data_IF_647184261562
#
_entry.id   IF_647184261562
#
_cell.length_a   1.000
_cell.length_b   1.000
_cell.length_c   1.000
_cell.angle_alpha   90.00
_cell.angle_beta   90.00
_cell.angle_gamma   90.00
#
_symmetry.space_group_name_H-M   'P 1'
#
loop_
_entity.id
_entity.type
_entity.pdbx_description
1 polymer ?
#
# COMPACT_ATOMS: atom_id res chain seq x y z
N UNK A 1 -0.82 9.94 7.53
CA UNK A 1 -1.03 8.16 6.84
C UNK A 1 0.14 7.46 7.40
N UNK A 2 -0.71 6.23 7.83
CA UNK A 2 -0.64 5.78 8.89
C UNK A 2 0.29 3.90 8.40
N UNK A 3 1.58 4.63 7.27
CA UNK A 3 2.63 3.88 6.70
C UNK A 3 3.64 4.63 6.88
N UNK A 4 4.42 4.10 6.93
CA UNK A 4 6.32 4.30 6.96
C UNK A 4 6.94 4.10 6.00
N UNK A 5 8.27 3.99 5.98
CA UNK A 5 9.30 4.22 4.72
C UNK A 5 9.34 2.09 4.09
N UNK A 6 8.93 1.69 5.06
CA UNK A 6 9.24 0.14 4.90
C UNK A 6 8.07 -0.42 4.19
N UNK A 7 6.79 0.23 3.79
CA UNK A 7 5.49 0.14 3.82
C UNK A 7 5.76 0.82 2.13
N UNK A 8 4.73 -0.33 1.48
CA UNK A 8 4.38 0.03 -0.28
C UNK A 8 2.57 -0.04 -0.34
N UNK A 9 2.37 1.07 -0.84
CA UNK A 9 0.96 1.28 -1.35
C UNK A 9 0.82 1.22 -2.67
N UNK A 10 0.26 -0.74 -3.62
CA UNK A 10 0.36 -0.31 -4.98
C UNK A 10 -1.42 0.14 -5.09
N UNK A 11 -1.29 0.79 -6.27
CA UNK A 11 -2.21 1.14 -6.74
C UNK A 11 -2.43 1.16 -7.98
N UNK A 12 -4.14 0.82 -8.74
CA UNK A 12 -3.92 0.59 -10.52
C UNK A 12 -5.21 1.96 -10.46
N UNK A 13 -5.58 2.86 -9.51
CA UNK A 13 -6.07 3.89 -10.25
C UNK A 13 -5.45 5.24 -10.64
N UNK A 14 -5.46 5.40 -11.32
CA UNK A 14 -5.05 6.53 -12.46
C UNK A 14 -5.59 7.84 -11.66
N UNK A 15 -6.88 7.69 -10.80
CA UNK A 15 -7.23 9.37 -10.13
C UNK A 15 -5.99 9.86 -9.17
N UNK A 16 -6.23 11.07 -8.62
CA UNK A 16 -5.25 11.90 -8.43
C UNK A 16 -5.48 11.60 -6.70
N UNK A 17 -6.57 11.10 -6.49
CA UNK A 17 -6.56 10.97 -4.58
C UNK A 17 -5.68 10.99 -3.80
N UNK A 18 -4.99 9.43 -4.24
CA UNK A 18 -3.72 8.74 -3.43
C UNK A 18 -2.62 9.93 -3.41
N UNK A 19 -2.31 10.71 -4.83
CA UNK A 19 -1.22 11.70 -4.39
C UNK A 19 -1.63 12.95 -3.77
N UNK A 20 -2.71 12.88 -3.31
CA UNK A 20 -3.31 14.29 -3.01
C UNK A 20 -3.20 14.34 -1.07
N UNK A 21 -3.68 12.88 -1.42
CA UNK A 21 -3.73 12.51 0.25
C UNK A 21 -1.99 12.52 0.56
N UNK A 22 -1.28 12.27 0.03
CA UNK A 22 0.07 11.85 0.29
C UNK A 22 0.52 13.27 0.34
N UNK A 23 0.21 13.91 -0.19
CA UNK A 23 1.19 15.60 -0.47
C UNK A 23 1.10 16.41 0.56
N UNK A 24 -0.58 16.18 0.98
CA UNK A 24 -1.01 17.20 1.96
C UNK A 24 -0.24 16.37 3.25
N UNK A 25 0.04 15.16 3.91
CA UNK A 25 0.33 14.43 4.55
C UNK A 25 1.93 14.56 4.53
N UNK A 26 2.67 14.76 3.39
CA UNK A 26 3.95 15.20 3.40
C UNK A 26 4.83 16.79 3.72
N UNK A 27 3.62 17.75 3.37
CA UNK A 27 3.69 18.85 4.04
C UNK A 27 3.71 19.01 5.51
N UNK A 28 3.09 18.57 6.42
CA UNK A 28 3.33 18.43 7.71
C UNK A 28 4.78 17.86 8.24
N UNK A 29 5.65 17.43 7.61
CA UNK A 29 6.86 16.78 7.42
C UNK A 29 6.99 15.05 7.80
N UNK A 30 5.50 14.46 7.65
CA UNK A 30 5.88 12.90 7.66
C UNK A 30 6.69 11.72 7.35
N UNK A 31 6.54 10.93 7.65
CA UNK A 31 7.56 9.82 6.73
C UNK A 31 6.60 8.82 6.55
N UNK A 32 6.60 8.67 4.93
CA UNK A 32 5.56 8.41 4.32
C UNK A 32 5.77 7.10 3.59
N UNK A 33 5.00 6.22 3.43
CA UNK A 33 5.28 4.72 2.90
C UNK A 33 6.00 5.12 0.65
N UNK A 34 6.49 4.12 0.40
CA UNK A 34 6.43 4.17 -0.84
C UNK A 34 5.28 3.86 -1.40
N UNK A 35 4.72 4.46 -2.89
CA UNK A 35 3.75 4.51 -3.58
C UNK A 35 4.07 3.81 -5.42
N UNK A 36 3.38 2.60 -5.80
CA UNK A 36 3.69 2.29 -6.91
C UNK A 36 1.87 2.57 -7.81
N UNK A 37 2.32 3.02 -8.76
CA UNK A 37 1.17 3.61 -9.40
C UNK A 37 1.16 2.38 -10.85
N UNK A 38 0.45 1.56 -10.89
CA UNK A 38 0.48 0.02 -11.86
C UNK A 38 0.04 0.34 -13.42
N UNK A 39 -0.99 1.73 -13.18
CA UNK A 39 -1.37 1.71 -14.32
C UNK A 39 -1.05 3.58 -15.13
N UNK A 40 0.06 4.08 -13.99
CA UNK A 40 0.29 5.46 -13.85
C UNK A 40 -0.56 6.23 -13.14
N UNK A 41 -0.52 6.97 -13.25
CA UNK A 41 -1.42 8.30 -12.43
C UNK A 41 -1.59 9.67 -13.16
N UNK A 42 -2.81 10.28 -13.13
CA UNK A 42 -2.95 11.94 -13.77
C UNK A 42 -2.26 13.22 -13.03
N UNK A 43 -1.83 12.96 -12.27
CA UNK A 43 -1.26 13.58 -11.07
C UNK A 43 0.44 13.18 -10.94
N UNK A 44 1.27 12.53 -11.78
CA UNK A 44 2.64 11.95 -11.47
C UNK A 44 3.12 12.32 -13.09
N UNK A 45 4.48 12.95 -12.87
CA UNK A 45 5.09 13.06 -14.45
C UNK A 45 6.50 12.46 -13.97
N UNK A 46 7.35 12.43 -14.74
CA UNK A 46 8.44 11.99 -15.28
C UNK A 46 9.39 12.19 -15.97
N UNK A 47 10.60 12.76 -15.59
CA UNK A 47 11.78 13.04 -16.24
C UNK A 47 12.72 11.64 -16.75
N UNK A 48 12.90 11.41 -18.06
CA UNK A 48 13.10 9.80 -17.91
C UNK A 48 14.64 9.57 -17.91
N UNK A 49 15.57 11.06 -18.80
CA UNK A 49 16.57 11.44 -18.48
C UNK A 49 17.64 11.51 -17.50
N UNK A 50 16.77 12.66 -16.25
CA UNK A 50 16.87 12.32 -14.88
C UNK A 50 16.83 11.23 -14.02
N UNK A 51 16.05 10.36 -14.57
CA UNK A 51 15.17 8.84 -13.90
C UNK A 51 14.63 9.74 -12.38
N UNK A 52 13.77 11.16 -12.45
CA UNK A 52 13.37 11.64 -11.38
C UNK A 52 11.98 11.54 -11.94
N UNK A 53 10.80 11.27 -10.54
CA UNK A 53 9.07 10.74 -10.45
C UNK A 53 9.38 11.85 -9.57
N UNK A 54 7.68 12.52 -10.02
CA UNK A 54 7.15 14.09 -9.33
C UNK A 54 5.52 14.09 -9.16
N UNK A 55 5.23 14.42 -8.28
CA UNK A 55 3.71 14.96 -8.41
C UNK A 55 3.99 15.87 -9.32
N UNK A 56 2.75 16.13 -10.36
CA UNK A 56 2.50 16.78 -11.48
C UNK A 56 2.28 18.22 -10.69
N UNK A 57 1.35 18.16 -10.18
CA UNK A 57 0.84 19.64 -9.06
C UNK A 57 2.22 19.98 -8.15
N UNK A 58 3.27 19.65 -8.09
CA UNK A 58 4.53 19.95 -7.80
C UNK A 58 5.39 20.67 -8.63
N UNK A 59 4.80 20.58 -10.06
CA UNK A 59 5.78 21.34 -10.63
C UNK A 59 5.80 22.69 -11.03
N UNK A 60 6.72 23.33 -11.15
CA UNK A 60 6.87 25.23 -11.51
C UNK A 60 7.54 25.27 -12.61
N UNK A 61 7.60 26.73 -12.72
CA UNK A 61 8.19 27.07 -14.35
C UNK A 61 9.64 26.09 -14.66
N UNK A 62 10.36 26.19 -13.49
CA UNK A 62 11.40 25.26 -14.06
C UNK A 62 11.30 23.82 -14.63
N UNK A 63 10.35 22.85 -14.35
CA UNK A 63 10.16 21.58 -14.29
C UNK A 63 9.33 21.23 -16.13
N UNK A 64 9.97 22.26 -17.12
CA UNK A 64 9.76 21.65 -18.13
C UNK A 64 10.15 20.12 -19.18
N UNK A 65 10.96 19.35 -18.16
CA UNK A 65 11.98 18.34 -18.42
C UNK A 65 10.89 17.27 -18.04
N UNK A 66 9.99 17.31 -17.24
CA UNK A 66 8.85 16.33 -16.95
C UNK A 66 7.80 16.42 -17.65
N UNK A 67 7.42 15.28 -17.78
CA UNK A 67 6.34 14.28 -18.99
C UNK A 67 5.35 13.72 -18.44
N UNK A 68 4.12 14.22 -18.28
CA UNK A 68 2.97 13.30 -18.07
C UNK A 68 3.64 11.53 -17.70
N UNK A 69 3.19 10.97 -16.52
CA UNK A 69 3.09 9.79 -16.75
C UNK A 69 2.46 8.96 -17.81
N UNK A 70 2.61 8.07 -18.72
CA UNK A 70 1.66 6.94 -19.74
C UNK A 70 0.56 6.35 -18.71
N UNK A 71 -0.79 6.55 -18.67
CA UNK A 71 -1.64 5.73 -18.75
C UNK A 71 -2.07 4.73 -19.55
N UNK A 72 -2.09 3.38 -18.72
CA UNK A 72 -2.97 2.06 -18.87
C UNK A 72 -4.10 2.24 -18.93
N UNK A 73 -5.11 2.34 -19.89
CA UNK A 73 -6.20 2.37 -20.27
C UNK A 73 -6.76 0.38 -19.96
N UNK A 74 -8.16 -0.01 -19.57
CA UNK A 74 -8.45 -1.00 -19.36
C UNK A 74 -8.43 -1.62 -21.21
N UNK A 75 -7.51 -2.30 -21.55
CA UNK A 75 -7.32 -3.01 -22.76
C UNK A 75 -6.93 -4.15 -22.67
N UNK A 76 -7.77 -5.15 -23.46
CA UNK A 76 -7.57 -6.85 -23.26
C UNK A 76 -6.02 -7.26 -23.30
N UNK A 77 -5.17 -6.67 -23.28
CA UNK A 77 -3.48 -7.19 -23.25
C UNK A 77 -3.09 -5.79 -23.10
N UNK A 78 -2.57 -5.47 -21.77
CA UNK A 78 -1.41 -4.57 -21.17
C UNK A 78 -0.07 -4.85 -21.58
N UNK A 79 0.55 -3.43 -22.03
CA UNK A 79 2.16 -4.25 -21.78
C UNK A 79 2.74 -3.57 -20.63
N UNK A 80 3.04 -4.20 -19.63
CA UNK A 80 3.36 -3.25 -18.62
C UNK A 80 4.78 -3.13 -18.56
N UNK A 81 5.78 -3.46 -19.72
CA UNK A 81 7.01 -3.45 -20.20
C UNK A 81 7.26 -2.21 -21.19
N UNK A 82 6.25 -1.83 -21.55
CA UNK A 82 6.01 -0.55 -22.53
C UNK A 82 7.02 0.72 -22.20
N UNK A 83 7.16 1.12 -21.35
CA UNK A 83 8.02 2.14 -21.18
C UNK A 83 8.92 2.01 -19.23
N UNK A 84 9.81 2.68 -19.18
CA UNK A 84 10.48 2.26 -18.14
C UNK A 84 10.42 2.71 -16.60
N UNK A 85 9.23 3.64 -16.75
CA UNK A 85 8.42 4.04 -15.51
C UNK A 85 7.59 2.99 -15.05
N UNK A 86 6.84 2.45 -15.99
CA UNK A 86 6.02 1.60 -15.51
C UNK A 86 6.69 0.02 -15.27
N UNK A 87 7.32 -0.04 -16.06
CA UNK A 87 8.09 -1.19 -15.56
C UNK A 87 9.01 -0.99 -14.06
N UNK A 88 9.89 -0.07 -13.96
CA UNK A 88 10.17 0.68 -12.23
C UNK A 88 9.19 0.23 -11.70
N UNK A 89 7.52 0.80 -11.64
CA UNK A 89 6.39 0.70 -10.79
C UNK A 89 6.42 -0.90 -10.76
N UNK A 90 6.45 -1.52 -11.48
CA UNK A 90 5.78 -3.21 -11.76
C UNK A 90 7.07 -3.97 -10.92
N UNK A 91 8.57 -3.77 -11.33
CA UNK A 91 9.37 -4.20 -10.48
C UNK A 91 9.49 -4.37 -9.16
N UNK A 92 9.31 -2.85 -8.67
CA UNK A 92 9.22 -2.49 -7.27
C UNK A 92 7.47 -2.87 -6.46
N UNK A 93 6.61 -3.14 -7.22
CA UNK A 93 5.54 -3.97 -6.41
C UNK A 93 6.25 -5.88 -6.19
N UNK A 94 6.73 -6.03 -7.27
CA UNK A 94 7.05 -7.61 -7.28
C UNK A 94 7.70 -6.90 -6.17
N UNK A 95 9.19 -6.31 -6.21
CA UNK A 95 10.05 -7.35 -4.95
C UNK A 95 9.44 -6.51 -3.45
N UNK A 96 8.69 -5.74 -3.66
CA UNK A 96 8.13 -6.21 -2.44
C UNK A 96 7.12 -7.32 -1.56
N UNK A 97 6.17 -7.87 -2.70
CA UNK A 97 5.42 -8.70 -3.10
C UNK A 97 6.24 -10.15 -2.37
N UNK A 98 7.58 -9.56 -2.65
CA UNK A 98 8.41 -11.21 -2.45
C UNK A 98 8.58 -11.08 -0.90
N UNK A 99 8.60 -10.27 -0.60
CA UNK A 99 9.32 -9.60 0.75
C UNK A 99 8.25 -9.84 2.15
N UNK A 100 7.03 -9.18 1.86
CA UNK A 100 5.89 -8.57 2.25
C UNK A 100 5.36 -9.66 3.46
N UNK A 101 5.77 -9.66 4.88
CA UNK A 101 5.00 -10.14 6.20
C UNK A 101 3.35 -10.37 6.04
N UNK A 102 2.80 -9.08 5.76
CA UNK A 102 1.81 -8.18 5.54
C UNK A 102 1.16 -8.06 4.59
N UNK A 103 -0.28 -8.81 3.71
CA UNK A 103 -0.51 -8.17 2.44
C UNK A 103 -1.81 -7.46 2.69
N UNK A 104 -2.61 -6.90 2.22
CA UNK A 104 -4.12 -6.11 2.52
C UNK A 104 -4.71 -5.41 1.36
N UNK A 105 -5.39 -6.18 0.02
CA UNK A 105 -5.90 -5.85 -1.08
C UNK A 105 -7.61 -4.79 -0.38
N UNK A 106 -7.79 -3.97 -1.15
CA UNK A 106 -9.08 -3.02 -0.81
C UNK A 106 -9.35 -3.08 -2.23
N UNK A 107 -10.96 -3.43 -2.18
CA UNK A 107 -11.48 -3.50 -3.40
C UNK A 107 -11.65 -3.51 -4.73
N UNK A 108 -10.26 -4.69 -4.86
CA UNK A 108 -9.89 -4.93 -6.10
C UNK A 108 -9.83 -6.45 -6.12
N UNK A 109 -10.94 -7.13 -7.29
CA UNK A 109 -11.39 -8.57 -7.28
C UNK A 109 -10.60 -9.34 -7.94
N UNK A 110 -9.39 -8.87 -7.94
CA UNK A 110 -8.47 -9.44 -8.98
C UNK A 110 -8.92 -9.83 -10.37
N UNK A 111 -9.72 -8.98 -11.50
CA UNK A 111 -10.34 -9.78 -12.32
C UNK A 111 -10.24 -10.06 -13.58
N UNK A 112 -10.48 -11.14 -13.51
CA UNK A 112 -10.00 -12.22 -15.01
C UNK A 112 -9.97 -11.69 -16.25
N UNK A 113 -10.48 -9.98 -16.60
CA UNK A 113 -9.85 -9.71 -17.28
C UNK A 113 -8.13 -9.01 -17.55
N UNK A 114 -7.54 -9.23 -16.38
CA UNK A 114 -6.58 -9.14 -16.31
C UNK A 114 -5.25 -9.87 -15.58
N UNK A 115 -5.52 -10.76 -16.48
CA UNK A 115 -5.02 -12.34 -16.25
C UNK A 115 -3.41 -11.79 -15.88
N UNK A 116 -2.63 -11.00 -17.03
CA UNK A 116 -1.02 -10.48 -16.67
C UNK A 116 -0.62 -9.87 -15.56
N UNK A 117 -1.56 -9.21 -15.16
CA UNK A 117 -1.39 -8.50 -13.35
C UNK A 117 -1.82 -9.40 -12.69
N UNK A 118 -2.46 -10.23 -12.81
CA UNK A 118 -2.96 -11.20 -11.64
C UNK A 118 -1.58 -12.01 -11.64
N UNK A 119 -1.50 -12.86 -12.67
CA UNK A 119 0.03 -13.95 -12.68
C UNK A 119 1.33 -13.13 -12.33
N UNK A 120 1.63 -11.90 -12.22
CA UNK A 120 2.50 -11.34 -11.59
C UNK A 120 2.67 -11.31 -10.48
N UNK A 121 1.41 -10.89 -9.71
CA UNK A 121 1.07 -10.79 -8.70
C UNK A 121 1.41 -11.83 -7.96
N UNK A 122 0.85 -13.23 -8.54
CA UNK A 122 0.71 -14.43 -7.84
C UNK A 122 1.77 -15.44 -7.75
N UNK A 123 2.91 -15.04 -8.97
CA UNK A 123 4.33 -15.57 -8.97
C UNK A 123 4.88 -14.86 -7.84
N UNK A 124 4.97 -13.67 -7.80
CA UNK A 124 5.79 -12.44 -6.81
C UNK A 124 5.59 -13.23 -4.98
N UNK A 125 4.33 -13.23 -5.29
CA UNK A 125 3.57 -13.85 -3.64
C UNK A 125 4.35 -15.29 -3.55
N UNK A 126 4.00 -16.12 -5.05
CA UNK A 126 4.24 -17.62 -4.88
C UNK A 126 6.23 -17.91 -4.15
N UNK A 127 6.99 -16.95 -4.82
CA UNK A 127 7.98 -17.16 -4.58
C UNK A 127 8.26 -15.96 -3.37
N UNK A 128 7.57 -15.00 -2.27
CA UNK A 128 7.71 -14.74 -0.99
C UNK A 128 8.42 -16.01 0.20
N UNK A 129 9.60 -15.25 0.46
CA UNK A 129 10.28 -15.99 1.65
C UNK A 129 9.94 -16.12 3.11
N UNK A 130 8.80 -15.23 3.23
CA UNK A 130 8.00 -15.43 4.72
C UNK A 130 6.31 -15.95 4.27
N UNK A 131 6.32 -16.26 3.33
CA UNK A 131 4.80 -16.47 2.61
C UNK A 131 4.40 -17.67 3.72
N UNK A 132 4.82 -18.26 4.21
CA UNK A 132 4.51 -19.60 5.24
C UNK A 132 3.99 -19.11 6.65
N UNK A 133 4.14 -17.83 6.59
CA UNK A 133 3.96 -17.27 7.84
C UNK A 133 3.35 -15.64 7.93
N UNK A 134 3.12 -15.31 6.55
CA UNK A 134 2.64 -14.14 5.94
C UNK A 134 0.87 -14.06 6.48
N UNK A 135 0.86 -13.25 6.36
CA UNK A 135 -1.25 -12.73 6.17
C UNK A 135 -1.23 -12.36 4.64
N UNK A 136 -2.21 -12.80 4.36
CA UNK A 136 -2.86 -12.13 3.30
C UNK A 136 -4.68 -11.49 2.93
N UNK A 137 -4.86 -10.31 3.38
CA UNK A 137 -6.16 -9.75 4.06
C UNK A 137 -6.82 -9.21 2.39
N UNK A 138 -8.32 -9.49 2.27
CA UNK A 138 -8.78 -8.77 1.31
C UNK A 138 -10.47 -8.06 2.02
N UNK A 139 -10.19 -7.17 1.66
CA UNK A 139 -11.04 -5.73 2.32
C UNK A 139 -12.13 -5.58 1.00
N UNK A 140 -13.44 -6.37 0.81
CA UNK A 140 -14.41 -6.18 -0.14
C UNK A 140 -15.88 -6.59 0.25
N UNK A 141 -16.60 -5.33 0.13
CA UNK A 141 -18.31 -5.62 0.43
C UNK A 141 -19.08 -6.45 -0.73
N UNK A 142 -18.38 -7.38 -1.75
CA UNK A 142 -19.01 -8.21 -2.33
C UNK A 142 -18.97 -9.56 -1.53
N UNK A 143 -20.08 -10.53 -1.52
CA UNK A 143 -19.73 -11.77 -0.85
C UNK A 143 -18.64 -12.58 -0.39
N UNK A 144 -18.35 -12.66 0.61
CA UNK A 144 -17.24 -12.90 1.09
C UNK A 144 -17.01 -14.53 0.68
N UNK A 145 -17.72 -15.76 0.25
CA UNK A 145 -17.24 -17.12 -0.57
C UNK A 145 -16.85 -16.40 -2.25
N UNK A 146 -17.12 -15.17 -2.84
CA UNK A 146 -16.83 -14.97 -4.23
C UNK A 146 -15.63 -14.37 -4.15
N UNK A 147 -15.35 -13.34 -2.89
CA UNK A 147 -14.12 -12.92 -2.71
C UNK A 147 -12.95 -14.01 -2.06
N UNK A 148 -12.98 -14.76 -1.70
CA UNK A 148 -12.38 -15.95 -1.13
C UNK A 148 -12.26 -16.80 -2.35
N UNK A 149 -13.29 -17.08 -3.52
CA UNK A 149 -13.21 -18.31 -4.48
C UNK A 149 -11.80 -17.16 -5.55
N UNK A 150 -12.22 -16.03 -5.88
CA UNK A 150 -11.37 -15.04 -6.76
C UNK A 150 -9.68 -14.60 -6.00
N UNK A 151 -9.79 -15.17 -4.92
CA UNK A 151 -8.17 -15.14 -4.54
C UNK A 151 -7.76 -15.95 -3.51
N UNK A 152 -8.39 -17.70 -4.20
CA UNK A 152 -7.83 -18.59 -3.18
C UNK A 152 -6.42 -19.04 -3.46
N UNK A 153 -5.73 -18.63 -4.75
CA UNK A 153 -4.63 -19.04 -4.79
C UNK A 153 -3.50 -18.15 -4.46
N UNK A 154 -4.09 -17.25 -3.75
CA UNK A 154 -3.16 -16.08 -2.95
C UNK A 154 -3.12 -16.30 -1.15
N UNK A 155 -4.23 -16.78 -0.62
CA UNK A 155 -4.80 -16.82 0.55
C UNK A 155 -3.87 -18.50 0.78
N UNK A 156 -3.08 -18.73 1.52
CA UNK A 156 -2.23 -19.65 2.43
C UNK A 156 -2.93 -20.34 3.68
N UNK A 157 -3.79 -21.67 3.04
CA UNK A 157 -3.60 -22.19 5.14
C UNK A 157 -5.06 -21.11 5.20
N UNK A 158 -4.82 -20.75 6.64
CA UNK A 158 -5.25 -20.41 7.48
C UNK A 158 -4.85 -18.80 7.35
N UNK A 159 -4.01 -18.75 6.95
CA UNK A 159 -3.15 -17.21 6.89
C UNK A 159 -3.88 -16.64 5.74
N UNK A 160 -4.91 -15.66 6.07
CA UNK A 160 -5.71 -15.13 4.75
C UNK A 160 -7.18 -14.21 5.59
N UNK A 161 -7.33 -13.23 5.57
CA UNK A 161 -8.72 -13.05 6.36
C UNK A 161 -9.83 -12.26 5.20
N UNK A 162 -11.04 -12.47 4.88
CA UNK A 162 -11.59 -11.58 4.05
C UNK A 162 -12.63 -10.82 4.72
N UNK A 163 -12.65 -9.63 4.65
CA UNK A 163 -13.72 -8.72 5.18
C UNK A 163 -14.68 -7.64 4.43
N UNK A 164 -15.75 -7.47 5.54
CA UNK A 164 -16.35 -6.67 4.31
C UNK A 164 -16.43 -5.31 4.45
N UNK A 165 -15.59 -4.98 5.69
CA UNK A 165 -15.04 -3.55 6.19
C UNK A 165 -14.10 -2.95 6.42
N UNK A 166 -13.33 -2.11 6.28
CA UNK A 166 -11.94 -1.38 7.11
C UNK A 166 -12.05 -1.68 8.20
N UNK A 167 -13.14 -1.28 9.07
CA UNK A 167 -13.32 -1.18 10.39
C UNK A 167 -13.02 -2.58 11.32
N UNK A 168 -12.87 -3.64 10.65
CA UNK A 168 -11.81 -5.13 10.87
C UNK A 168 -10.81 -5.43 10.72
N UNK A 169 -10.41 -4.48 9.84
CA UNK A 169 -8.46 -5.14 9.43
C UNK A 169 -7.44 -4.48 10.63
N UNK A 170 -6.70 -4.95 10.64
CA UNK A 170 -5.77 -4.63 11.60
C UNK A 170 -4.86 -3.36 11.48
N UNK A 171 -5.38 -3.02 10.00
CA UNK A 171 -4.33 -1.62 9.92
C UNK A 171 -5.58 -0.51 10.49
N UNK A 172 -6.40 -0.86 10.49
CA UNK A 172 -7.32 0.36 11.42
C UNK A 172 -7.06 0.11 12.92
N UNK A 173 -7.19 -1.30 14.00
CA UNK A 173 -7.21 -1.41 14.65
C UNK A 173 -5.62 -0.80 15.27
N UNK A 174 -4.19 -1.36 14.43
CA UNK A 174 -2.95 -0.69 14.96
C UNK A 174 -2.90 0.27 13.71
N UNK A 175 -2.92 1.25 13.28
CA UNK A 175 -2.58 2.30 12.33
C UNK A 175 -0.93 2.89 12.29
N UNK A 176 0.01 2.27 11.30
CA UNK A 176 1.28 2.73 11.14
C UNK A 176 2.04 1.29 11.68
N UNK A 177 1.55 0.70 13.06
CA UNK A 177 2.16 -0.54 13.62
C UNK A 177 1.67 -1.98 13.20
N UNK A 178 0.56 -1.73 11.79
CA UNK A 178 0.00 -3.39 11.45
C UNK A 178 0.78 -4.60 11.56
N UNK A 179 2.08 -4.52 10.84
CA UNK A 179 2.57 -5.51 10.47
C UNK A 179 3.50 -6.10 11.90
N UNK A 180 3.76 -4.80 12.80
CA UNK A 180 4.64 -5.06 14.31
C UNK A 180 3.39 -5.61 14.94
N UNK A 181 2.18 -5.03 15.29
CA UNK A 181 1.17 -5.93 15.89
C UNK A 181 0.63 -7.45 15.55
N UNK A 182 0.43 -7.85 14.59
CA UNK A 182 0.70 -8.63 13.67
C UNK A 182 1.90 -9.77 14.57
N UNK A 183 3.13 -9.11 13.99
CA UNK A 183 4.63 -9.95 14.22
C UNK A 183 4.56 -10.61 15.71
N UNK A 184 4.41 -9.67 16.73
CA UNK A 184 4.39 -9.81 18.10
C UNK A 184 2.51 -10.70 18.49
N UNK A 185 1.77 -10.33 17.91
CA UNK A 185 0.67 -11.87 18.27
C UNK A 185 1.42 -13.09 17.30
N UNK A 186 1.61 -13.34 16.52
CA UNK A 186 1.71 -14.49 15.95
C UNK A 186 3.34 -15.06 16.09
N UNK A 187 4.22 -14.48 16.20
CA UNK A 187 5.64 -14.80 16.45
C UNK A 187 5.95 -14.81 18.05
N UNK A 188 5.45 -13.57 18.76
CA UNK A 188 6.10 -13.57 20.36
C UNK A 188 5.38 -13.87 20.86
N UNK A 189 3.84 -14.37 20.52
CA UNK A 189 3.03 -14.36 21.33
C UNK A 189 2.12 -13.61 22.42
N UNK A 190 2.62 -12.27 22.31
CA UNK A 190 2.42 -10.97 23.13
C UNK A 190 1.33 -10.30 21.92
N UNK A 191 0.60 -10.25 22.11
CA UNK A 191 -0.51 -9.50 21.44
C UNK A 191 -0.63 -8.29 21.83
N UNK A 192 -0.16 -7.11 20.71
CA UNK A 192 -0.21 -5.70 21.18
C UNK A 192 -1.58 -5.09 21.69
N UNK A 193 -2.40 -4.49 22.35
CA UNK A 193 -3.33 -3.72 23.06
C UNK A 193 -3.84 -2.89 21.02
N UNK A 194 -4.72 -2.40 20.96
CA UNK A 194 -5.42 -1.93 19.89
C UNK A 194 -5.17 -0.78 20.39
N UNK A 195 -4.64 0.46 19.13
CA UNK A 195 -4.63 1.70 19.62
C UNK A 195 -5.11 2.19 17.95
N UNK A 196 -6.77 2.41 17.70
CA UNK A 196 -7.21 2.44 16.11
C UNK A 196 -7.57 4.23 16.37
N UNK A 197 -7.47 4.48 15.02
CA UNK A 197 -7.29 5.39 14.43
C UNK A 197 -8.29 6.21 15.30
N UNK A 198 -8.58 7.72 16.03
CA UNK A 198 -9.06 8.53 16.60
C UNK A 198 -10.70 8.58 15.77
N UNK A 199 -11.55 9.05 16.31
CA UNK A 199 -13.20 9.83 16.05
C UNK A 199 -12.50 10.92 15.64
N UNK A 200 -11.78 11.76 14.33
CA UNK A 200 -11.00 12.71 14.20
C UNK A 200 -11.71 13.33 13.18
N UNK A 201 -12.12 14.82 13.89
CA UNK A 201 -13.13 15.84 12.91
C UNK A 201 -11.85 16.75 11.88
N UNK A 202 -10.88 16.51 11.95
CA UNK A 202 -9.56 17.05 10.90
C UNK A 202 -8.68 17.02 10.82
N UNK A 203 -7.72 16.75 10.15
CA UNK A 203 -6.33 16.83 9.70
C UNK A 203 -5.70 16.69 10.82
N UNK A 204 -5.67 18.39 11.36
CA UNK A 204 -4.88 18.57 12.78
C UNK A 204 -5.03 17.73 14.29
N UNK A 205 -6.27 17.39 13.95
CA UNK A 205 -6.61 16.22 14.74
C UNK A 205 -5.85 14.89 14.85
N UNK A 206 -5.93 13.95 13.51
CA UNK A 206 -5.21 13.24 12.91
C UNK A 206 -3.69 13.17 13.28
N UNK A 207 -3.27 14.22 12.43
CA UNK A 207 -1.76 15.00 12.78
C UNK A 207 -0.97 14.97 14.11
N UNK A 208 -1.89 15.60 15.19
CA UNK A 208 -1.68 15.23 16.63
C UNK A 208 -1.73 14.15 17.56
N UNK A 209 -2.40 13.50 17.00
CA UNK A 209 -2.75 11.45 17.25
C UNK A 209 -1.23 11.34 16.81
N UNK A 210 -0.81 11.13 15.57
CA UNK A 210 0.08 10.16 14.68
C UNK A 210 1.47 10.65 15.53
N UNK A 211 1.53 11.81 16.01
CA UNK A 211 3.19 12.50 16.53
C UNK A 211 3.70 12.00 17.22
N UNK A 212 3.26 11.06 18.67
CA UNK A 212 3.63 10.42 19.53
C UNK A 212 3.95 8.61 18.69
N UNK A 213 3.38 8.38 17.55
CA UNK A 213 4.23 6.93 16.94
C UNK A 213 5.09 7.68 16.39
N UNK A 214 5.40 8.53 15.67
CA UNK A 214 6.75 9.15 14.77
C UNK A 214 8.05 9.37 15.54
N UNK A 215 7.70 10.25 16.82
CA UNK A 215 8.74 10.62 18.05
C UNK A 215 9.21 9.02 18.39
N UNK A 216 8.39 8.18 19.16
CA UNK A 216 9.00 7.08 18.89
C UNK A 216 9.52 6.05 18.13
N UNK A 217 9.01 6.31 17.03
CA UNK A 217 10.22 5.53 15.87
C UNK A 217 11.20 6.34 15.27
N UNK A 218 11.08 7.63 15.41
CA UNK A 218 12.67 8.26 15.10
C UNK A 218 13.97 8.21 16.17
N UNK A 219 12.92 7.73 17.68
CA UNK A 219 13.97 7.15 18.99
C UNK A 219 14.81 6.29 18.99
N UNK A 220 14.03 5.17 17.54
CA UNK A 220 14.20 3.44 17.63
C UNK A 220 13.31 2.86 18.86
N UNK A 221 12.38 3.28 18.90
CA UNK A 221 11.39 3.03 19.93
C UNK A 221 9.96 2.16 19.17
N UNK A 222 9.72 0.69 19.63
CA UNK A 222 8.39 0.30 19.22
C UNK A 222 7.50 -0.23 20.12
N UNK A 223 7.51 0.81 20.98
CA UNK A 223 5.72 0.12 21.84
C UNK A 223 4.47 0.06 20.93
N UNK A 224 3.86 -1.25 21.61
CA UNK A 224 2.40 -1.06 20.72
C UNK A 224 1.42 0.09 21.41
N UNK A 225 1.98 1.26 22.38
CA UNK A 225 0.88 1.89 22.62
C UNK A 225 1.85 3.28 23.17
N UNK A 226 2.13 4.32 22.38
CA UNK A 226 2.64 5.68 22.86
C UNK A 226 2.50 6.47 23.37
N UNK A 227 0.52 6.32 23.46
CA UNK A 227 -0.28 6.91 23.75
C UNK A 227 -0.36 7.17 25.77
N UNK A 228 -0.15 6.39 25.72
CA UNK A 228 -0.14 6.05 27.69
C UNK A 228 1.17 5.84 28.15
#
# INVERSE_FOLDING_TARGET
>A
MTFNTKDLIVTFNWDPLLPQAYRRWRHLGHVLPQIAFLHGNVDVSVNMEARQVRFTSDLGPGDGAFQPSRLLYPVAKKDYNSDPFTKGQWDMSLDYMRHSYYVTVYGYSAPRTDVEARQLLLDAWQNNTTRSLAEFDVVDIAPKAAVEASWAEFIVSTHGSVWDSFEHNILKQNPRRSCEAFAFATLQQTPWDEDPFPAAATLDDLDSWIRPLLAEEASGNLAGDPHH
#
